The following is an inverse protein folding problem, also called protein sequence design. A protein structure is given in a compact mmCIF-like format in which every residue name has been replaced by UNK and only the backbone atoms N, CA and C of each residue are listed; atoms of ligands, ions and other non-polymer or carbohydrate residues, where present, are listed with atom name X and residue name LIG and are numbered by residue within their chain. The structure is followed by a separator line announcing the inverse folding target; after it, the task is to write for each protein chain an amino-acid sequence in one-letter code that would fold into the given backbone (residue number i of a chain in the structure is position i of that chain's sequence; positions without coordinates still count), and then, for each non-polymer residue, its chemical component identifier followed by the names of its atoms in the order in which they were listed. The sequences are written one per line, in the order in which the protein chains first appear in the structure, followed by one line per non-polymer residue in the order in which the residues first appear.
data_IF_221717487446
#
_entry.id   IF_221717487446
#
_cell.length_a   1.000
_cell.length_b   1.000
_cell.length_c   1.000
_cell.angle_alpha   90.00
_cell.angle_beta   90.00
_cell.angle_gamma   90.00
#
_symmetry.space_group_name_H-M   'P 1'
#
loop_
_entity.id
_entity.type
_entity.pdbx_description
1 polymer ?
#
# COMPACT_ATOMS: atom_id res chain seq x y z
N UNK A 1 47.76 34.34 54.91
CA UNK A 1 47.72 35.53 54.92
C UNK A 1 48.79 35.89 54.02
N UNK A 2 49.01 37.41 53.41
CA UNK A 2 47.94 37.79 53.09
C UNK A 2 47.24 37.89 51.70
N UNK A 3 46.45 39.07 51.84
CA UNK A 3 45.71 39.66 50.08
C UNK A 3 46.38 41.59 49.90
N UNK A 4 45.63 41.95 49.03
CA UNK A 4 45.61 43.53 48.67
C UNK A 4 46.29 43.74 47.81
N UNK A 5 46.33 44.53 46.67
CA UNK A 5 44.81 45.14 46.60
C UNK A 5 44.42 45.14 45.13
N UNK A 6 43.54 45.97 44.46
CA UNK A 6 42.82 45.79 43.09
C UNK A 6 42.85 47.08 42.87
N UNK A 7 42.92 47.10 41.49
CA UNK A 7 42.70 48.82 40.78
C UNK A 7 42.78 48.58 39.03
N UNK A 8 41.25 48.00 38.73
CA UNK A 8 40.38 49.33 38.53
C UNK A 8 40.77 50.20 37.37
N UNK A 9 38.94 50.49 36.61
CA UNK A 9 39.06 51.58 35.30
C UNK A 9 38.95 50.80 34.06
N UNK A 10 38.61 50.85 33.33
CA UNK A 10 36.78 51.49 33.05
C UNK A 10 36.31 51.02 31.63
N UNK A 11 34.67 50.68 31.92
CA UNK A 11 33.92 50.95 30.74
C UNK A 11 34.11 51.08 28.95
N UNK A 12 33.70 50.50 27.97
CA UNK A 12 31.99 50.52 27.26
C UNK A 12 31.88 49.21 26.83
N UNK A 13 30.92 48.82 25.93
CA UNK A 13 29.43 48.58 26.23
C UNK A 13 29.32 47.06 27.27
N UNK A 14 27.96 46.47 27.09
CA UNK A 14 26.74 46.30 26.68
C UNK A 14 25.90 46.73 25.64
N UNK A 15 26.12 45.28 25.08
CA UNK A 15 25.26 45.04 23.65
C UNK A 15 24.31 44.32 24.44
N UNK A 16 23.00 45.13 23.86
CA UNK A 16 21.84 44.68 24.78
C UNK A 16 21.02 44.25 23.22
N UNK A 17 21.15 42.48 23.16
CA UNK A 17 19.96 42.07 22.14
C UNK A 17 18.54 41.57 23.42
N UNK A 18 18.06 42.74 22.63
CA UNK A 18 16.12 43.02 23.05
C UNK A 18 15.07 42.01 22.61
N UNK A 19 14.66 41.26 23.72
CA UNK A 19 13.76 40.33 23.68
C UNK A 19 12.16 40.88 23.06
N UNK A 20 12.61 41.21 21.92
CA UNK A 20 11.24 41.84 21.05
C UNK A 20 10.12 40.33 20.91
N UNK A 21 9.39 40.44 21.94
CA UNK A 21 8.00 40.06 22.07
C UNK A 21 7.14 40.52 21.09
N UNK A 22 6.63 40.24 19.44
CA UNK A 22 5.77 40.42 18.74
C UNK A 22 4.70 39.80 19.13
N UNK A 23 3.21 40.73 19.14
CA UNK A 23 1.89 39.77 19.68
C UNK A 23 1.65 38.81 19.01
N UNK A 24 1.09 37.67 19.28
CA UNK A 24 0.47 36.85 18.29
C UNK A 24 -0.42 37.18 17.27
N UNK A 25 -0.90 37.05 15.76
CA UNK A 25 -2.20 37.50 15.50
C UNK A 25 -2.42 36.06 14.74
N UNK A 26 -3.73 35.56 15.23
CA UNK A 26 -4.05 34.24 15.63
C UNK A 26 -5.03 34.31 13.86
N UNK A 27 -4.24 34.04 13.08
CA UNK A 27 -4.47 32.96 11.66
C UNK A 27 -5.48 32.26 12.04
N UNK A 28 -6.67 32.02 11.95
CA UNK A 28 -7.16 30.58 12.09
C UNK A 28 -7.26 29.98 11.09
N UNK A 29 -6.50 29.15 10.41
CA UNK A 29 -6.31 28.16 9.47
C UNK A 29 -6.96 27.47 9.93
N UNK A 30 -8.37 27.20 9.21
CA UNK A 30 -9.14 26.20 9.52
C UNK A 30 -9.29 24.66 10.15
N UNK A 31 -8.90 23.97 10.76
CA UNK A 31 -8.45 22.69 11.15
C UNK A 31 -9.52 21.52 10.55
N UNK A 32 -10.01 21.44 9.26
CA UNK A 32 -10.82 20.92 8.70
C UNK A 32 -10.67 20.15 7.39
N UNK A 33 -8.72 20.01 6.75
CA UNK A 33 -8.20 18.94 6.45
C UNK A 33 -8.42 17.59 6.67
N UNK A 34 -8.73 16.52 6.22
CA UNK A 34 -8.97 15.53 6.73
C UNK A 34 -7.36 14.75 7.38
N UNK A 35 -6.85 14.28 7.99
CA UNK A 35 -5.40 13.73 8.23
C UNK A 35 -4.91 12.78 6.73
N UNK A 36 -4.04 13.60 6.33
CA UNK A 36 -3.50 12.53 5.02
C UNK A 36 -2.72 11.72 5.44
N UNK A 37 -3.16 10.84 4.93
CA UNK A 37 -3.11 9.45 5.21
C UNK A 37 -1.54 9.02 5.16
N UNK A 38 -0.56 9.28 5.78
CA UNK A 38 0.93 8.79 5.32
C UNK A 38 0.63 7.19 5.80
N UNK A 39 1.20 6.65 4.89
CA UNK A 39 1.32 5.07 4.44
C UNK A 39 2.75 5.10 5.33
N UNK A 40 2.61 4.08 6.20
CA UNK A 40 3.48 4.02 7.72
C UNK A 40 4.87 3.77 6.42
N UNK A 41 6.05 4.02 6.88
CA UNK A 41 7.47 3.98 5.85
C UNK A 41 8.04 2.94 6.81
N UNK A 42 8.57 1.89 6.13
CA UNK A 42 9.48 0.79 7.23
C UNK A 42 10.98 1.71 8.02
N UNK A 43 11.03 1.67 9.02
CA UNK A 43 12.57 2.45 9.78
C UNK A 43 13.57 0.98 9.38
N UNK A 44 14.56 1.29 9.87
CA UNK A 44 15.62 0.90 10.09
C UNK A 44 15.64 -0.23 11.29
N UNK A 45 14.97 0.43 12.53
CA UNK A 45 14.56 -0.72 13.56
C UNK A 45 13.47 -1.74 13.08
N UNK A 46 12.88 -1.44 12.07
CA UNK A 46 11.67 -2.65 11.58
C UNK A 46 12.76 -3.91 10.79
N UNK A 47 13.64 -3.00 10.45
CA UNK A 47 14.89 -3.76 9.84
C UNK A 47 16.05 -4.52 10.64
N UNK A 48 15.41 -4.41 12.08
CA UNK A 48 16.52 -4.63 13.01
C UNK A 48 17.71 -4.13 13.05
N UNK A 49 17.85 -2.78 13.26
CA UNK A 49 19.05 -1.97 12.67
C UNK A 49 18.63 -0.73 13.80
N UNK A 50 19.11 -0.80 14.99
CA UNK A 50 18.76 0.56 15.58
C UNK A 50 19.79 1.73 15.33
N UNK A 51 20.66 1.36 14.86
CA UNK A 51 21.76 2.09 14.18
C UNK A 51 22.85 1.46 12.76
N UNK A 52 22.42 2.04 11.76
CA UNK A 52 22.98 1.56 10.62
C UNK A 52 24.55 1.31 10.57
N UNK A 53 24.97 2.53 11.32
CA UNK A 53 26.53 2.89 11.71
C UNK A 53 27.30 3.42 10.50
N UNK A 54 28.34 2.65 9.91
CA UNK A 54 29.33 3.39 8.47
C UNK A 54 28.19 2.69 7.44
N UNK A 55 27.85 3.84 6.94
CA UNK A 55 27.36 3.28 5.05
C UNK A 55 28.38 2.75 4.75
N UNK A 56 27.76 2.29 2.98
CA UNK A 56 28.37 2.13 1.85
C UNK A 56 29.29 3.02 1.35
N UNK A 57 28.75 4.22 1.23
CA UNK A 57 29.36 5.74 1.22
C UNK A 57 30.11 6.07 1.69
N UNK A 58 30.92 5.76 3.11
CA UNK A 58 31.59 5.97 3.84
C UNK A 58 33.22 5.51 3.35
N UNK A 59 34.44 6.03 3.08
CA UNK A 59 35.57 5.85 2.83
C UNK A 59 36.02 4.64 3.25
N UNK A 60 35.82 4.39 4.75
CA UNK A 60 36.22 3.89 5.78
C UNK A 60 34.94 2.31 5.62
N UNK A 61 34.22 1.99 4.99
CA UNK A 61 33.39 1.17 4.90
C UNK A 61 34.03 -0.05 4.70
N UNK A 62 35.21 -0.70 4.37
CA UNK A 62 35.53 -1.44 4.20
C UNK A 62 35.88 -2.48 5.35
N UNK A 63 36.16 -1.47 6.36
CA UNK A 63 36.62 -2.16 7.52
C UNK A 63 34.93 -3.02 8.76
N UNK A 64 33.74 -2.80 8.08
CA UNK A 64 32.83 -3.08 8.52
C UNK A 64 32.77 -4.48 7.19
N UNK A 65 33.00 -4.63 6.15
CA UNK A 65 32.91 -5.53 5.42
C UNK A 65 34.24 -6.70 5.73
N UNK A 66 35.61 -6.42 6.42
CA UNK A 66 36.26 -7.17 6.93
C UNK A 66 35.71 -7.77 8.06
N UNK A 67 35.34 -6.65 9.21
CA UNK A 67 34.95 -7.15 10.25
C UNK A 67 33.87 -8.43 9.79
N UNK A 68 32.58 -8.47 9.03
CA UNK A 68 32.40 -9.33 8.65
C UNK A 68 32.66 -10.69 8.26
N UNK A 69 33.50 -10.06 7.31
CA UNK A 69 34.37 -11.67 6.84
C UNK A 69 35.17 -12.37 7.97
N UNK A 70 35.90 -11.33 9.29
CA UNK A 70 36.37 -12.17 10.31
C UNK A 70 35.28 -13.07 11.18
N UNK A 71 34.12 -12.54 11.51
CA UNK A 71 33.08 -13.04 12.30
C UNK A 71 32.67 -14.11 11.46
N UNK A 72 32.27 -13.89 9.87
CA UNK A 72 32.14 -15.25 8.92
C UNK A 72 33.13 -16.31 9.41
N UNK A 73 34.24 -16.19 9.37
CA UNK A 73 35.49 -17.35 9.35
C UNK A 73 35.25 -17.74 10.47
N UNK A 74 35.56 -17.30 11.61
CA UNK A 74 35.02 -17.83 12.86
C UNK A 74 33.66 -18.44 13.45
N UNK A 75 32.80 -18.13 12.61
CA UNK A 75 31.45 -19.11 12.61
C UNK A 75 31.40 -20.62 11.83
N UNK A 76 31.64 -21.36 12.95
CA UNK A 76 32.35 -22.68 12.19
C UNK A 76 30.34 -23.72 11.99
N UNK A 77 29.80 -23.22 12.20
CA UNK A 77 28.76 -24.44 11.73
C UNK A 77 27.73 -24.02 10.62
N UNK A 78 27.28 -24.87 10.14
CA UNK A 78 26.37 -24.05 8.59
C UNK A 78 25.44 -23.25 8.67
N UNK A 79 24.43 -23.93 9.62
CA UNK A 79 23.37 -22.87 9.73
C UNK A 79 23.45 -21.69 10.27
N UNK A 80 24.36 -21.51 11.80
CA UNK A 80 24.81 -20.55 12.04
C UNK A 80 25.75 -19.70 10.83
N UNK A 81 26.42 -19.95 10.04
CA UNK A 81 26.49 -19.19 8.55
C UNK A 81 25.89 -18.81 8.14
N UNK A 82 24.53 -19.61 7.63
CA UNK A 82 23.77 -18.54 7.28
C UNK A 82 22.76 -17.62 7.81
N UNK A 83 22.29 -18.47 9.17
CA UNK A 83 22.20 -17.20 9.99
C UNK A 83 23.08 -15.40 10.14
N UNK A 84 24.21 -16.12 9.97
CA UNK A 84 25.05 -14.65 9.84
C UNK A 84 24.65 -13.98 8.75
N UNK A 85 25.12 -14.79 7.25
CA UNK A 85 25.08 -13.97 5.87
C UNK A 85 23.72 -13.47 5.83
N UNK A 86 22.22 -13.86 6.38
CA UNK A 86 21.07 -13.55 6.82
C UNK A 86 21.33 -12.04 7.50
N UNK A 87 21.79 -12.39 8.38
CA UNK A 87 21.83 -11.43 9.60
C UNK A 87 22.35 -10.00 8.72
N UNK A 88 23.55 -10.44 7.73
CA UNK A 88 24.75 -9.00 6.93
C UNK A 88 23.57 -8.81 5.65
N UNK A 89 22.07 -9.36 5.76
CA UNK A 89 21.54 -9.32 4.10
C UNK A 89 20.88 -7.96 5.11
N UNK A 90 19.87 -8.29 6.34
CA UNK A 90 19.07 -7.39 7.13
C UNK A 90 19.86 -6.10 7.64
N UNK A 91 21.24 -5.51 8.03
CA UNK A 91 22.10 -4.87 8.18
C UNK A 91 22.43 -4.17 7.03
N UNK A 92 22.07 -4.78 6.26
CA UNK A 92 22.79 -3.84 4.40
C UNK A 92 21.33 -3.09 3.73
N UNK A 93 20.39 -4.11 4.52
CA UNK A 93 18.64 -3.26 3.56
C UNK A 93 18.76 -1.92 4.80
N UNK A 94 19.31 -2.22 5.85
CA UNK A 94 19.03 -0.92 7.15
C UNK A 94 20.12 0.04 6.36
N UNK A 95 21.52 -0.04 5.47
CA UNK A 95 22.30 0.51 4.92
C UNK A 95 21.39 0.83 4.06
N UNK A 96 20.73 0.86 3.04
CA UNK A 96 20.08 0.66 2.02
C UNK A 96 19.06 1.77 2.29
N UNK A 97 18.00 1.47 2.86
CA UNK A 97 17.25 2.35 3.49
C UNK A 97 17.80 3.81 3.97
N UNK A 98 18.90 3.57 5.00
CA UNK A 98 19.94 4.96 5.41
C UNK A 98 20.64 5.91 4.36
N UNK A 99 20.61 5.07 3.20
CA UNK A 99 21.69 5.74 1.99
C UNK A 99 20.37 6.56 1.38
N UNK A 100 19.09 5.71 1.58
CA UNK A 100 17.82 6.84 0.83
C UNK A 100 17.06 7.63 2.17
N UNK A 101 17.54 7.81 3.27
CA UNK A 101 16.93 8.91 4.20
C UNK A 101 17.86 9.56 4.18
N UNK A 102 19.29 10.00 3.85
CA UNK A 102 20.37 10.70 4.06
C UNK A 102 20.93 11.18 2.51
N UNK A 103 20.37 11.00 1.94
CA UNK A 103 21.11 10.64 0.03
C UNK A 103 20.03 10.58 -0.73
N UNK A 104 18.86 10.38 -0.92
CA UNK A 104 17.95 10.22 -1.97
C UNK A 104 18.16 10.75 -3.24
N UNK A 105 18.75 12.08 -3.62
CA UNK A 105 18.74 12.23 -4.62
C UNK A 105 20.58 12.08 -5.76
N UNK A 106 21.14 10.51 -4.90
CA UNK A 106 22.22 10.24 -5.35
C UNK A 106 22.28 9.26 -5.59
N UNK A 107 21.69 8.48 -7.03
CA UNK A 107 21.79 7.25 -7.44
C UNK A 107 22.90 6.29 -7.43
N UNK A 108 24.52 6.69 -7.57
CA UNK A 108 25.07 6.30 -7.20
C UNK A 108 25.74 5.37 -5.79
N UNK A 109 25.02 6.37 -4.98
CA UNK A 109 25.21 5.98 -3.38
C UNK A 109 23.85 4.62 -3.28
N UNK A 110 22.83 5.13 -3.65
CA UNK A 110 21.63 3.92 -3.94
C UNK A 110 22.17 2.51 -4.60
N UNK A 111 22.42 2.59 -5.66
CA UNK A 111 22.74 1.75 -6.23
C UNK A 111 24.15 0.74 -5.90
N UNK A 112 25.06 1.34 -5.38
CA UNK A 112 26.27 0.84 -4.36
C UNK A 112 25.47 0.24 -3.18
N UNK A 113 24.84 0.81 -2.60
CA UNK A 113 24.02 0.25 -1.15
C UNK A 113 23.14 -1.42 -1.90
N UNK A 114 22.21 -0.99 -3.01
CA UNK A 114 21.23 -2.17 -3.55
C UNK A 114 22.54 -3.08 -3.95
N UNK A 115 23.58 -2.75 -5.05
CA UNK A 115 24.96 -4.19 -5.60
C UNK A 115 25.09 -4.69 -3.88
N UNK A 116 25.54 -3.77 -3.18
CA UNK A 116 26.30 -4.67 -1.63
C UNK A 116 25.56 -5.54 -1.17
N UNK A 117 24.11 -5.16 -0.79
CA UNK A 117 23.26 -6.14 -0.98
C UNK A 117 22.87 -7.53 -1.93
N UNK A 118 22.72 -6.95 -3.00
CA UNK A 118 22.71 -8.14 -3.84
C UNK A 118 23.68 -9.48 -3.73
N UNK A 119 25.31 -8.61 -3.72
CA UNK A 119 26.17 -9.36 -3.43
C UNK A 119 25.90 -10.53 -2.07
N UNK A 120 24.92 -9.52 -1.35
CA UNK A 120 25.04 -10.50 -0.04
C UNK A 120 23.97 -11.43 -0.26
N UNK A 121 22.77 -11.58 -0.54
CA UNK A 121 22.08 -12.35 -0.96
C UNK A 121 22.55 -13.55 -1.62
N UNK A 122 23.09 -13.02 -2.84
CA UNK A 122 23.98 -14.26 -3.76
C UNK A 122 24.67 -15.00 -2.97
N UNK A 123 25.36 -14.90 -2.02
CA UNK A 123 25.91 -15.43 -0.86
C UNK A 123 25.28 -16.07 0.29
N UNK A 124 24.07 -15.55 0.54
CA UNK A 124 23.14 -16.63 1.09
C UNK A 124 22.28 -17.49 0.37
N UNK A 125 22.15 -17.31 -0.83
CA UNK A 125 21.73 -18.09 -1.58
C UNK A 125 22.39 -19.38 -2.11
N UNK A 126 23.89 -19.14 -2.17
CA UNK A 126 24.44 -19.89 -2.30
C UNK A 126 24.84 -20.94 -1.40
N UNK A 127 25.03 -20.43 0.01
CA UNK A 127 25.32 -21.13 1.58
C UNK A 127 23.92 -22.27 1.77
N UNK A 128 22.75 -21.39 1.19
CA UNK A 128 21.30 -22.23 1.75
C UNK A 128 21.62 -23.39 0.75
N UNK A 129 22.11 -23.31 -0.72
CA UNK A 129 22.29 -24.11 -1.22
C UNK A 129 22.91 -25.19 -0.95
N UNK A 130 23.87 -25.10 0.14
CA UNK A 130 24.81 -25.99 0.40
C UNK A 130 24.69 -26.92 1.37
N UNK A 131 23.27 -26.41 1.78
CA UNK A 131 22.89 -27.21 3.37
C UNK A 131 21.99 -28.47 3.22
N UNK A 132 22.41 -29.45 4.08
CA UNK A 132 22.47 -31.01 3.94
C UNK A 132 21.27 -31.30 4.72
N UNK A 133 20.70 -30.09 5.95
CA UNK A 133 19.57 -30.31 6.78
C UNK A 133 18.21 -29.51 6.15
N UNK A 134 17.29 -30.13 6.47
CA UNK A 134 15.98 -29.93 6.54
C UNK A 134 15.29 -29.38 7.75
N UNK A 135 13.92 -28.89 7.59
CA UNK A 135 13.12 -28.26 8.89
C UNK A 135 13.20 -29.44 9.69
N UNK A 136 13.09 -30.42 10.10
CA UNK A 136 13.57 -31.30 10.83
C UNK A 136 14.21 -30.81 11.77
N UNK A 137 15.85 -30.19 11.46
CA UNK A 137 16.35 -29.75 12.45
C UNK A 137 16.31 -28.01 12.76
N UNK A 138 15.76 -28.28 14.28
CA UNK A 138 15.39 -27.24 14.67
C UNK A 138 16.06 -25.67 14.75
N UNK A 139 17.20 -25.83 14.52
CA UNK A 139 18.39 -24.71 14.01
C UNK A 139 17.85 -24.50 12.67
N UNK A 140 17.73 -25.10 11.38
CA UNK A 140 17.05 -25.05 10.30
C UNK A 140 15.68 -24.63 10.48
N UNK A 141 14.93 -24.90 11.21
CA UNK A 141 13.34 -24.53 11.35
C UNK A 141 13.45 -23.24 11.73
N UNK A 142 13.90 -22.83 13.02
CA UNK A 142 13.85 -21.41 13.33
C UNK A 142 14.49 -20.43 12.36
N UNK A 143 15.90 -20.81 11.08
CA UNK A 143 16.62 -20.01 10.53
C UNK A 143 15.98 -19.84 9.45
N UNK A 144 14.18 -20.54 8.66
CA UNK A 144 13.63 -20.42 7.79
C UNK A 144 12.39 -19.15 8.48
N UNK A 145 11.78 -19.34 9.44
CA UNK A 145 10.94 -18.32 10.51
C UNK A 145 11.68 -17.41 10.24
N UNK A 146 13.22 -17.04 10.22
CA UNK A 146 13.95 -15.79 10.35
C UNK A 146 14.20 -15.30 9.16
N UNK A 147 14.28 -16.38 7.54
CA UNK A 147 14.25 -15.98 6.63
C UNK A 147 13.36 -15.19 5.89
N UNK A 148 11.67 -15.86 6.24
CA UNK A 148 10.83 -15.46 5.75
C UNK A 148 10.21 -14.11 6.23
N UNK A 149 10.35 -13.82 7.52
CA UNK A 149 10.34 -12.76 8.26
C UNK A 149 10.98 -11.60 7.90
N UNK A 150 12.17 -11.73 7.09
CA UNK A 150 13.19 -10.36 6.87
C UNK A 150 12.72 -10.55 5.81
N UNK A 151 13.04 -11.71 4.85
CA UNK A 151 12.81 -10.80 3.12
C UNK A 151 11.24 -10.44 3.32
N UNK A 152 9.98 -10.94 3.69
CA UNK A 152 8.46 -9.28 3.61
C UNK A 152 9.10 -8.31 4.07
N UNK A 153 10.17 -7.99 5.45
CA UNK A 153 10.70 -6.49 5.70
C UNK A 153 11.13 -6.00 4.44
N UNK A 154 12.22 -7.15 3.85
CA UNK A 154 13.08 -6.62 2.76
C UNK A 154 12.24 -6.44 0.96
N UNK A 155 11.18 -7.16 1.04
CA UNK A 155 10.03 -7.14 0.22
C UNK A 155 9.51 -5.67 0.19
N UNK A 156 8.90 -5.56 1.50
CA UNK A 156 8.57 -3.79 1.72
C UNK A 156 9.72 -2.92 1.37
N UNK A 157 10.67 -2.74 2.15
CA UNK A 157 12.20 -2.01 1.21
C UNK A 157 11.63 -1.73 -0.05
N UNK A 158 12.10 -2.38 -0.66
CA UNK A 158 11.97 -2.81 -2.28
C UNK A 158 10.87 -1.65 -3.00
N UNK A 159 9.89 -2.14 -2.94
CA UNK A 159 8.39 -1.05 -3.43
C UNK A 159 8.49 0.15 -2.90
N UNK A 160 8.75 0.61 -1.98
CA UNK A 160 9.14 1.97 -0.98
C UNK A 160 10.29 2.66 -2.02
N UNK A 161 11.24 1.78 -2.32
CA UNK A 161 12.18 2.41 -2.97
C UNK A 161 11.77 2.61 -4.61
N UNK A 162 11.24 1.74 -5.36
CA UNK A 162 10.42 1.44 -6.69
C UNK A 162 9.47 2.97 -6.68
N UNK A 163 9.13 3.10 -5.75
CA UNK A 163 8.25 4.42 -5.51
C UNK A 163 8.52 5.52 -5.44
N UNK A 164 9.87 5.76 -5.06
CA UNK A 164 11.12 6.82 -5.02
C UNK A 164 11.96 7.33 -5.65
N UNK A 165 11.97 5.71 -6.85
CA UNK A 165 13.30 6.19 -7.47
C UNK A 165 13.65 4.83 -8.65
N UNK A 166 12.20 5.95 -9.68
CA UNK A 166 11.96 4.63 -10.96
C UNK A 166 13.18 4.61 -11.68
N UNK A 167 14.52 5.25 -11.51
CA UNK A 167 15.97 4.91 -12.46
C UNK A 167 16.31 3.60 -11.55
N UNK A 168 16.10 3.24 -10.69
CA UNK A 168 16.23 2.19 -9.63
C UNK A 168 15.52 0.49 -10.33
N UNK A 169 14.52 0.90 -10.75
CA UNK A 169 13.59 -0.22 -10.57
C UNK A 169 14.15 -1.73 -11.38
N UNK A 170 14.33 -1.23 -12.68
CA UNK A 170 14.83 -2.20 -12.87
C UNK A 170 16.18 -3.25 -12.21
N UNK A 171 16.62 -2.93 -11.43
CA UNK A 171 17.93 -3.28 -10.11
C UNK A 171 17.59 -3.90 -9.04
N UNK A 172 16.23 -3.18 -8.62
CA UNK A 172 15.00 -3.89 -7.72
C UNK A 172 14.67 -4.53 -7.91
N UNK A 173 13.73 -4.56 -9.26
CA UNK A 173 13.56 -6.23 -9.51
C UNK A 173 14.34 -7.22 -10.07
N UNK A 174 15.22 -7.46 -10.42
CA UNK A 174 16.35 -8.36 -10.25
C UNK A 174 16.95 -8.56 -9.34
N UNK A 175 16.80 -7.47 -7.73
CA UNK A 175 17.41 -8.17 -6.27
C UNK A 175 16.40 -8.98 -5.86
N UNK A 176 15.15 -8.75 -6.23
CA UNK A 176 13.85 -9.02 -5.62
C UNK A 176 13.58 -10.91 -6.36
N UNK A 177 14.40 -10.79 -7.55
CA UNK A 177 14.45 -12.23 -8.01
C UNK A 177 15.21 -13.24 -7.35
N UNK A 178 16.37 -12.59 -7.03
CA UNK A 178 17.66 -13.28 -5.94
C UNK A 178 16.69 -13.18 -4.93
N UNK A 179 15.81 -13.16 -4.30
CA UNK A 179 15.01 -13.46 -2.31
C UNK A 179 14.26 -14.16 -3.22
N UNK A 180 13.63 -14.35 -4.27
CA UNK A 180 12.66 -15.41 -4.56
C UNK A 180 13.08 -16.52 -4.84
N UNK A 181 14.18 -16.69 -5.82
CA UNK A 181 15.28 -17.66 -5.52
C UNK A 181 15.73 -18.46 -4.74
N UNK A 182 16.00 -17.63 -3.31
CA UNK A 182 16.29 -18.11 -1.79
C UNK A 182 15.25 -18.33 -1.02
N UNK A 183 14.03 -17.51 -1.49
CA UNK A 183 13.02 -18.56 -0.70
C UNK A 183 12.31 -19.69 -1.47
N UNK A 184 12.40 -19.61 -3.25
CA UNK A 184 12.41 -21.07 -3.33
C UNK A 184 12.54 -22.20 -3.18
N UNK A 185 14.39 -22.04 -2.93
CA UNK A 185 15.20 -23.00 -2.51
C UNK A 185 14.72 -23.42 -1.34
N UNK A 186 14.91 -22.37 -0.26
CA UNK A 186 14.21 -23.11 0.85
C UNK A 186 13.10 -23.70 1.03
N UNK A 187 12.16 -23.35 0.04
CA UNK A 187 10.36 -23.86 0.69
C UNK A 187 10.26 -25.15 -0.37
N UNK A 188 11.43 -25.69 -1.21
CA UNK A 188 11.57 -26.58 -2.16
C UNK A 188 12.29 -27.66 -1.95
N UNK A 189 13.72 -27.53 -1.04
CA UNK A 189 14.54 -27.53 -0.41
C UNK A 189 14.78 -28.18 0.87
N UNK A 190 14.36 -27.19 2.13
CA UNK A 190 14.74 -27.55 3.43
C UNK A 190 13.54 -27.06 4.03
N UNK A 191 12.19 -27.16 3.58
CA UNK A 191 11.00 -27.45 4.37
C UNK A 191 10.10 -28.36 3.97
N UNK A 192 8.86 -28.54 4.70
CA UNK A 192 7.61 -29.22 4.77
C UNK A 192 6.51 -28.66 4.29
N UNK A 193 5.90 -29.16 3.79
CA UNK A 193 4.68 -28.36 2.75
C UNK A 193 3.90 -27.88 3.88
N UNK A 194 3.53 -28.31 4.72
CA UNK A 194 3.04 -28.67 6.30
C UNK A 194 3.05 -27.26 7.15
N UNK A 195 4.98 -26.82 7.12
CA UNK A 195 5.17 -25.94 7.78
C UNK A 195 5.70 -24.51 6.74
N UNK A 196 5.64 -24.50 5.56
CA UNK A 196 5.35 -23.49 4.73
C UNK A 196 3.87 -23.08 4.99
N UNK A 197 3.23 -23.05 5.14
CA UNK A 197 1.85 -22.63 5.39
C UNK A 197 1.92 -21.38 6.74
N UNK A 198 2.07 -22.14 7.63
CA UNK A 198 2.42 -21.95 8.51
C UNK A 198 3.06 -20.71 9.14
N UNK A 199 4.34 -21.16 8.66
CA UNK A 199 5.57 -20.18 8.49
C UNK A 199 5.52 -18.48 7.70
N UNK A 200 4.99 -19.19 6.42
CA UNK A 200 4.31 -17.59 5.83
C UNK A 200 3.06 -17.04 6.25
N UNK A 201 1.82 -17.42 7.15
CA UNK A 201 1.06 -17.05 7.75
C UNK A 201 1.21 -16.17 9.03
N UNK A 202 2.67 -16.76 9.91
CA UNK A 202 3.05 -16.54 11.00
C UNK A 202 4.30 -15.14 10.30
N UNK A 203 4.94 -15.02 9.75
CA UNK A 203 5.15 -13.76 8.70
C UNK A 203 5.23 -12.77 8.67
N UNK A 204 3.79 -13.06 8.06
CA UNK A 204 2.57 -12.38 7.80
C UNK A 204 2.08 -11.35 9.18
N UNK A 205 1.47 -12.10 9.50
CA UNK A 205 0.52 -11.93 10.82
C UNK A 205 1.89 -11.19 11.73
N UNK A 206 3.29 -11.38 11.95
CA UNK A 206 3.77 -10.62 12.80
C UNK A 206 4.45 -9.38 12.30
N UNK A 207 4.12 -8.86 10.82
CA UNK A 207 4.02 -7.65 10.31
C UNK A 207 3.46 -6.45 11.10
N UNK A 208 3.65 -5.31 11.10
CA UNK A 208 3.18 -4.31 12.49
C UNK A 208 1.58 -4.12 11.13
N UNK A 209 0.34 -3.56 12.43
CA UNK A 209 -0.48 -3.85 11.76
C UNK A 209 -0.67 -2.13 10.88
N UNK A 210 -1.38 -1.82 9.90
CA UNK A 210 -1.43 -0.82 9.47
C UNK A 210 -2.45 -1.12 8.01
N UNK A 211 -2.61 0.11 7.46
CA UNK A 211 -3.55 -0.21 5.92
C UNK A 211 -2.93 -1.04 4.60
N UNK A 212 -1.63 -1.15 4.60
CA UNK A 212 -1.07 -1.59 3.56
C UNK A 212 -0.76 -3.21 4.19
N UNK A 213 -0.96 -3.55 5.47
CA UNK A 213 -0.44 -5.36 5.76
C UNK A 213 -0.52 -6.00 4.65
N UNK A 214 -2.05 -6.10 4.07
CA UNK A 214 -2.58 -7.68 3.57
C UNK A 214 -2.25 -7.02 1.62
N UNK A 215 -2.28 -6.08 1.25
CA UNK A 215 -1.38 -5.59 0.25
C UNK A 215 0.36 -6.41 0.43
N UNK A 216 0.89 -5.94 1.22
CA UNK A 216 2.48 -6.04 1.46
C UNK A 216 2.49 -7.84 1.56
N UNK A 217 1.61 -8.31 2.01
CA UNK A 217 1.79 -10.02 1.88
C UNK A 217 0.95 -10.22 1.05
N UNK A 218 0.00 -10.09 0.20
CA UNK A 218 -0.03 -10.33 -1.49
C UNK A 218 1.19 -10.27 -2.12
N UNK A 219 1.70 -9.49 -2.41
CA UNK A 219 3.02 -8.98 -2.86
C UNK A 219 4.18 -9.95 -2.94
N UNK A 220 3.88 -10.35 -1.45
CA UNK A 220 5.31 -11.05 -1.09
C UNK A 220 4.64 -12.29 -1.36
N UNK A 221 3.89 -13.02 -1.16
CA UNK A 221 2.97 -14.27 -1.75
C UNK A 221 3.18 -14.44 -3.11
N UNK A 222 3.03 -13.30 -3.99
CA UNK A 222 3.03 -13.30 -5.52
C UNK A 222 4.29 -13.79 -5.80
N UNK A 223 5.01 -13.17 -5.08
CA UNK A 223 6.84 -13.20 -5.45
C UNK A 223 7.38 -14.07 -5.45
N UNK A 224 6.76 -14.99 -4.28
CA UNK A 224 7.18 -16.13 -4.02
C UNK A 224 6.61 -17.15 -4.97
N UNK A 225 5.01 -17.46 -5.58
CA UNK A 225 4.87 -18.10 -6.35
C UNK A 225 5.12 -17.76 -7.59
N UNK A 226 5.51 -17.14 -8.19
CA UNK A 226 6.57 -16.82 -9.58
C UNK A 226 7.55 -17.56 -9.57
N UNK A 227 8.23 -17.79 -8.28
CA UNK A 227 9.38 -18.09 -8.20
C UNK A 227 9.39 -20.00 -7.91
N UNK A 228 8.18 -20.21 -7.18
CA UNK A 228 8.20 -21.74 -6.89
C UNK A 228 7.33 -22.55 -8.12
N UNK A 229 7.69 -23.94 -8.37
CA UNK A 229 8.04 -24.93 -9.61
C UNK A 229 6.77 -25.88 -8.80
N UNK A 230 6.48 -26.30 -7.54
CA UNK A 230 5.60 -27.13 -6.92
C UNK A 230 4.05 -26.97 -6.95
N UNK A 231 3.40 -27.31 -7.64
CA UNK A 231 2.09 -27.38 -7.99
C UNK A 231 1.19 -27.20 -6.30
N UNK A 232 1.42 -28.03 -5.53
CA UNK A 232 0.80 -28.08 -4.26
C UNK A 232 1.14 -26.68 -3.07
N UNK A 233 2.95 -25.96 -3.65
CA UNK A 233 3.01 -25.07 -2.89
C UNK A 233 2.08 -24.10 -3.31
N UNK A 234 2.09 -23.87 -4.70
CA UNK A 234 1.36 -22.97 -5.49
C UNK A 234 -0.26 -22.84 -5.20
N UNK A 235 -0.54 -23.54 -4.96
CA UNK A 235 -2.14 -23.90 -4.10
C UNK A 235 -2.26 -23.43 -2.92
N UNK A 236 -1.17 -24.06 -1.88
CA UNK A 236 -0.66 -23.08 -0.47
C UNK A 236 -0.65 -21.85 -0.85
N UNK A 237 0.25 -21.45 -1.56
CA UNK A 237 0.40 -20.08 -1.45
C UNK A 237 -0.77 -18.79 -1.91
N UNK A 238 -1.43 -19.66 -3.07
CA UNK A 238 -2.78 -19.42 -3.58
C UNK A 238 -4.00 -19.18 -2.52
N UNK A 239 -4.07 -20.29 -1.77
CA UNK A 239 -5.27 -20.23 -0.27
C UNK A 239 -4.53 -19.41 0.87
N UNK A 240 -3.34 -18.71 0.68
CA UNK A 240 -2.53 -17.90 1.67
C UNK A 240 -3.25 -16.42 1.30
N UNK A 241 -2.95 -16.24 -0.43
CA UNK A 241 -3.31 -15.17 -1.21
C UNK A 241 -4.62 -14.48 -0.83
N UNK A 242 -5.64 -15.51 -1.13
CA UNK A 242 -7.20 -15.66 -1.39
C UNK A 242 -7.68 -14.74 0.69
N UNK A 243 -7.07 -15.76 1.74
CA UNK A 243 -6.99 -15.36 3.11
C UNK A 243 -6.50 -14.08 3.76
N UNK A 244 -5.70 -13.48 2.47
CA UNK A 244 -5.01 -12.32 2.50
C UNK A 244 -5.67 -11.01 1.81
N UNK A 245 -6.64 -11.48 0.83
CA UNK A 245 -7.38 -10.65 0.16
C UNK A 245 -8.60 -10.65 0.76
N UNK A 246 -9.51 -11.15 1.29
CA UNK A 246 -10.13 -11.56 2.11
C UNK A 246 -10.51 -10.61 3.37
N UNK A 247 -9.24 -10.10 4.16
CA UNK A 247 -8.85 -9.26 5.32
C UNK A 247 -8.75 -7.91 4.48
N UNK A 248 -8.10 -8.12 3.40
CA UNK A 248 -8.14 -6.79 2.86
C UNK A 248 -9.54 -6.25 2.06
N UNK A 249 -10.16 -6.92 1.54
CA UNK A 249 -12.00 -6.56 1.18
C UNK A 249 -12.23 -6.51 2.82
N UNK A 250 -12.28 -6.38 3.79
CA UNK A 250 -13.05 -6.51 5.21
C UNK A 250 -12.70 -5.03 5.15
N UNK A 251 -11.34 -4.48 5.68
CA UNK A 251 -11.09 -2.84 5.83
C UNK A 251 -11.41 -2.36 4.71
N UNK A 252 -11.90 -2.55 3.44
CA UNK A 252 -12.78 -1.78 2.76
C UNK A 252 -13.82 -1.34 3.13
N UNK A 253 -14.91 -2.51 3.11
CA UNK A 253 -16.06 -2.36 3.20
C UNK A 253 -16.24 -1.91 4.70
N UNK A 254 -15.25 -2.05 5.53
CA UNK A 254 -15.64 -1.14 7.15
C UNK A 254 -15.06 0.47 7.17
N UNK A 255 -14.67 0.55 5.77
CA UNK A 255 -13.81 2.39 5.34
C UNK A 255 -12.80 3.26 6.38
N UNK A 256 -12.27 1.71 6.52
CA UNK A 256 -10.48 2.09 7.23
C UNK A 256 -9.80 2.53 6.03
N UNK A 257 -9.59 1.92 4.77
CA UNK A 257 -9.29 2.15 3.12
C UNK A 257 -10.14 2.80 2.30
N UNK A 258 -10.06 4.00 1.93
CA UNK A 258 -11.03 4.68 1.19
C UNK A 258 -10.65 4.03 -0.57
N UNK A 259 -11.73 4.15 -1.61
CA UNK A 259 -11.21 4.07 -3.12
C UNK A 259 -9.81 4.50 -3.49
N UNK A 260 -9.57 6.03 -3.20
CA UNK A 260 -8.77 7.11 -3.53
C UNK A 260 -7.28 6.22 -3.24
N UNK A 261 -7.01 5.54 -1.91
CA UNK A 261 -6.63 5.14 -1.51
C UNK A 261 -5.76 3.45 -2.25
N UNK A 262 -6.55 3.07 -2.56
CA UNK A 262 -6.89 1.91 -2.79
C UNK A 262 -6.48 2.57 -4.49
N UNK A 263 -6.54 2.83 -5.17
CA UNK A 263 -6.57 3.16 -6.81
C UNK A 263 -5.01 3.20 -6.80
N UNK A 264 -4.56 4.06 -6.08
CA UNK A 264 -3.15 4.20 -6.08
C UNK A 264 -2.24 3.13 -5.31
N UNK A 265 -2.90 1.94 -5.10
CA UNK A 265 -2.26 0.89 -4.25
C UNK A 265 -2.64 -0.08 -5.33
N UNK A 266 -3.41 0.09 -6.20
CA UNK A 266 -3.86 -0.89 -7.44
C UNK A 266 -2.62 -0.33 -8.39
N UNK A 267 -2.54 0.48 -8.86
CA UNK A 267 -1.43 1.64 -9.63
C UNK A 267 0.04 0.83 -9.80
N UNK A 268 0.86 0.87 -8.09
CA UNK A 268 1.66 -0.23 -7.61
C UNK A 268 1.80 -1.44 -7.73
N UNK A 269 0.62 -2.04 -7.86
CA UNK A 269 0.59 -3.83 -8.36
C UNK A 269 0.98 -4.21 -9.26
N UNK A 270 0.86 -2.66 -10.68
CA UNK A 270 1.64 -3.34 -12.09
C UNK A 270 3.11 -3.56 -11.69
N UNK A 271 3.24 -4.36 -11.59
CA UNK A 271 4.39 -5.78 -11.04
C UNK A 271 4.52 -6.90 -12.48
N UNK A 272 3.09 -7.55 -12.41
CA UNK A 272 2.73 -8.07 -13.36
C UNK A 272 1.28 -7.91 -14.13
N UNK A 273 1.04 -7.50 -15.52
CA UNK A 273 -0.26 -6.91 -16.18
C UNK A 273 -1.26 -7.99 -16.15
N UNK A 274 -1.43 -8.39 -15.41
CA UNK A 274 -2.60 -9.99 -15.20
C UNK A 274 -3.22 -10.21 -13.99
N UNK A 275 -2.26 -9.70 -12.80
CA UNK A 275 -2.52 -10.16 -11.40
C UNK A 275 -3.66 -8.83 -10.36
N UNK A 276 -3.03 -7.53 -11.22
CA UNK A 276 -3.45 -6.81 -10.61
C UNK A 276 -4.85 -6.23 -11.13
N UNK A 277 -5.47 -6.74 -12.43
CA UNK A 277 -6.96 -7.60 -12.81
C UNK A 277 -7.53 -8.39 -12.02
N UNK A 278 -6.69 -9.04 -11.39
CA UNK A 278 -7.68 -9.76 -10.27
C UNK A 278 -8.05 -9.28 -9.19
N UNK A 279 -6.79 -8.71 -8.78
CA UNK A 279 -7.27 -7.64 -7.76
C UNK A 279 -8.30 -6.67 -7.84
N UNK A 280 -8.12 -6.10 -9.10
CA UNK A 280 -8.57 -4.96 -8.70
C UNK A 280 -10.83 -5.69 -9.46
N UNK A 281 -10.40 -6.69 -9.77
CA UNK A 281 -11.89 -7.47 -9.91
C UNK A 281 -12.44 -7.26 -9.14
N UNK A 282 -11.72 -8.33 -8.04
CA UNK A 282 -12.44 -8.65 -6.33
C UNK A 282 -12.94 -7.04 -5.85
N UNK A 283 -11.82 -6.28 -6.24
CA UNK A 283 -12.10 -5.02 -5.38
C UNK A 283 -12.93 -4.37 -5.94
N UNK A 284 -13.45 -4.29 -6.69
CA UNK A 284 -14.47 -3.66 -7.63
C UNK A 284 -16.18 -4.15 -7.40
N UNK A 285 -16.23 -5.60 -7.67
CA UNK A 285 -17.34 -6.58 -7.20
C UNK A 285 -16.89 -6.40 -5.18
N UNK A 286 -16.51 -5.99 -4.81
CA UNK A 286 -15.91 -5.60 -3.48
C UNK A 286 -16.61 -4.03 -2.96
N UNK A 287 -16.60 -3.47 -3.70
CA UNK A 287 -16.88 -1.63 -3.78
C UNK A 287 -18.41 -1.55 -4.54
N UNK A 288 -18.69 -2.37 -5.14
CA UNK A 288 -20.10 -2.22 -5.53
C UNK A 288 -21.02 -3.00 -4.23
N UNK A 289 -20.64 -3.74 -3.41
CA UNK A 289 -21.16 -4.22 -2.34
C UNK A 289 -21.31 -3.02 -1.32
N UNK A 290 -20.08 -2.03 -1.71
CA UNK A 290 -20.25 -0.77 -0.32
C UNK A 290 -21.52 0.14 -1.08
N UNK A 291 -20.79 0.74 -2.20
CA UNK A 291 -22.22 1.95 -2.72
C UNK A 291 -22.75 1.25 -3.64
N UNK A 292 -24.04 0.70 -2.85
CA UNK A 292 -24.98 -0.32 -3.88
C UNK A 292 -25.29 0.79 -5.17
N UNK A 293 -24.85 0.69 -6.43
CA UNK A 293 -25.41 1.22 -7.33
C UNK A 293 -24.72 1.86 -7.85
N UNK A 294 -23.00 2.12 -7.79
CA UNK A 294 -22.30 2.61 -8.88
C UNK A 294 -22.88 3.33 -9.72
N UNK A 295 -22.38 4.26 -10.38
CA UNK A 295 -23.22 5.29 -11.54
C UNK A 295 -23.28 4.46 -13.04
N UNK A 296 -23.52 4.08 -13.60
CA UNK A 296 -23.20 4.42 -15.03
C UNK A 296 -23.04 5.39 -15.55
N UNK A 297 -22.14 6.31 -16.34
CA UNK A 297 -22.29 8.05 -16.60
C UNK A 297 -23.51 8.28 -17.48
N UNK A 298 -24.20 9.25 -16.62
CA UNK A 298 -25.44 9.53 -16.30
C UNK A 298 -25.36 10.73 -17.34
N UNK A 299 -25.44 10.47 -18.63
CA UNK A 299 -25.97 11.46 -19.79
C UNK A 299 -27.38 12.11 -19.76
N UNK A 300 -27.23 13.38 -19.02
CA UNK A 300 -28.65 14.40 -18.90
C UNK A 300 -28.87 14.52 -20.20
N UNK A 301 -30.07 14.25 -20.84
CA UNK A 301 -30.55 15.51 -22.22
C UNK A 301 -30.85 16.78 -21.46
N UNK A 302 -30.43 17.37 -22.77
CA UNK A 302 -30.42 19.19 -22.54
C UNK A 302 -32.07 19.69 -22.05
N UNK A 303 -32.96 18.88 -22.34
CA UNK A 303 -34.43 18.74 -21.70
C UNK A 303 -34.81 20.03 -20.82
N UNK A 304 -35.11 21.35 -21.12
CA UNK A 304 -35.47 22.24 -19.93
C UNK A 304 -36.94 21.41 -19.49
N UNK A 305 -37.14 21.07 -18.46
CA UNK A 305 -38.50 20.43 -17.30
C UNK A 305 -38.09 20.48 -15.78
N UNK A 306 -37.67 22.18 -15.97
CA UNK A 306 -37.28 22.19 -14.39
C UNK A 306 -37.93 21.92 -13.39
N UNK A 307 -37.52 21.23 -12.10
CA UNK A 307 -37.71 21.12 -10.86
C UNK A 307 -36.48 22.03 -9.74
N UNK A 308 -37.43 21.58 -8.89
CA UNK A 308 -36.93 22.49 -7.27
C UNK A 308 -36.68 21.55 -6.25
N UNK A 309 -35.19 20.88 -6.65
CA UNK A 309 -34.65 20.58 -5.37
C UNK A 309 -34.85 20.65 -3.72
N UNK A 310 -34.91 19.76 -2.58
CA UNK A 310 -34.88 19.97 -1.64
C UNK A 310 -33.84 20.98 -0.51
N UNK A 311 -32.95 21.00 -1.62
CA UNK A 311 -31.81 22.10 -1.14
C UNK A 311 -32.15 23.19 -1.48
N UNK A 312 -33.42 23.78 -1.71
CA UNK A 312 -34.06 24.82 -2.65
C UNK A 312 -33.50 25.86 -3.75
N UNK A 313 -32.36 25.00 -4.28
CA UNK A 313 -32.36 25.09 -6.23
C UNK A 313 -33.09 24.43 -7.03
N UNK A 314 -33.04 25.22 -7.82
CA UNK A 314 -33.69 24.70 -9.59
C UNK A 314 -32.50 24.25 -9.88
N UNK A 315 -33.21 23.05 -10.70
CA UNK A 315 -32.00 21.94 -11.76
C UNK A 315 -32.91 22.07 -13.03
N UNK A 316 -32.47 22.09 -13.98
CA UNK A 316 -32.90 22.18 -15.82
C UNK A 316 -33.86 20.72 -15.77
N UNK A 317 -33.90 19.72 -14.98
CA UNK A 317 -34.46 18.72 -15.27
C UNK A 317 -34.62 17.92 -14.45
N UNK A 318 -35.06 17.20 -13.89
CA UNK A 318 -34.91 15.72 -12.62
C UNK A 318 -33.83 14.81 -13.08
N UNK A 319 -32.96 14.55 -14.03
CA UNK A 319 -31.42 14.70 -14.00
C UNK A 319 -30.80 14.85 -13.74
N UNK A 320 -30.50 16.06 -14.03
CA UNK A 320 -29.71 17.29 -13.42
C UNK A 320 -29.63 17.07 -12.13
N UNK A 321 -31.29 17.07 -11.09
CA UNK A 321 -31.37 17.09 -9.60
C UNK A 321 -30.70 15.76 -9.16
N UNK A 322 -30.66 14.64 -9.89
CA UNK A 322 -30.08 13.15 -9.44
C UNK A 322 -28.56 12.81 -9.56
N UNK A 323 -28.26 13.61 -10.64
CA UNK A 323 -26.43 14.02 -10.84
C UNK A 323 -25.66 14.92 -9.35
N UNK A 324 -26.71 15.78 -9.67
CA UNK A 324 -26.44 16.03 -8.17
C UNK A 324 -26.66 15.48 -6.18
N UNK A 325 -27.34 14.51 -6.60
CA UNK A 325 -27.65 13.68 -5.24
C UNK A 325 -28.99 14.50 -5.14
N UNK A 326 -29.68 15.71 -5.07
CA UNK A 326 -30.51 16.15 -4.30
C UNK A 326 -32.16 15.74 -4.62
N UNK A 327 -32.91 15.19 -3.62
CA UNK A 327 -34.09 15.08 -4.10
C UNK A 327 -35.01 15.84 -4.38
N UNK A 328 -35.76 15.93 -5.75
CA UNK A 328 -36.90 16.63 -5.88
C UNK A 328 -37.87 16.97 -5.25
N UNK A 329 -38.17 18.06 -4.70
CA UNK A 329 -39.23 18.46 -3.81
C UNK A 329 -40.26 18.76 -4.27
N UNK A 330 -40.13 19.46 -5.47
CA UNK A 330 -41.69 19.43 -6.81
C UNK A 330 -40.69 20.12 -7.96
N UNK A 331 -42.12 19.67 -8.99
CA UNK A 331 -41.72 19.84 -10.25
C UNK A 331 -41.82 21.62 -10.55
N UNK A 332 -41.79 22.28 -11.61
CA UNK A 332 -41.21 23.61 -11.92
C UNK A 332 -40.37 24.28 -10.86
N UNK A 333 -39.90 25.59 -11.23
CA UNK A 333 -38.50 26.24 -10.58
C UNK A 333 -39.07 26.42 -9.05
N UNK A 334 -38.04 26.74 -8.00
CA UNK A 334 -37.97 26.84 -6.91
C UNK A 334 -38.60 28.39 -6.96
N UNK A 335 -39.34 28.75 -5.95
CA UNK A 335 -39.86 30.10 -5.74
C UNK A 335 -41.15 30.63 -6.46
N UNK A 336 -41.29 29.84 -7.83
CA UNK A 336 -42.44 30.13 -8.83
C UNK A 336 -44.18 29.53 -8.34
N UNK A 337 -44.09 29.37 -6.93
CA UNK A 337 -45.60 28.78 -6.29
C UNK A 337 -46.64 29.29 -6.44
N UNK A 338 -47.33 29.64 -7.37
CA UNK A 338 -48.06 31.13 -7.28
C UNK A 338 -49.57 31.07 -8.69
N UNK A 339 -49.27 30.21 -9.26
CA UNK A 339 -50.21 30.01 -10.54
C UNK A 339 -51.20 28.66 -11.13
N UNK A 340 -51.80 28.27 -9.74
CA UNK A 340 -53.12 27.34 -9.63
C UNK A 340 -54.42 27.60 -10.48
N UNK A 341 -54.43 27.44 -11.60
CA UNK A 341 -56.04 27.74 -12.10
C UNK A 341 -56.55 26.02 -12.44
N UNK A 342 -57.75 25.63 -11.68
CA UNK A 342 -57.67 24.37 -11.81
C UNK A 342 -58.78 24.15 -12.37
N UNK A 343 -58.94 24.01 -13.85
CA UNK A 343 -59.75 23.94 -14.68
C UNK A 343 -60.06 22.61 -15.48
N UNK A 344 -60.83 22.16 -14.97
CA UNK A 344 -61.59 20.59 -14.84
C UNK A 344 -61.95 19.86 -16.50
N UNK A 345 -61.03 19.01 -17.00
CA UNK A 345 -62.01 18.48 -18.19
C UNK A 345 -61.82 16.80 -17.68
N UNK A 346 -63.40 16.78 -16.65
CA UNK A 346 -63.35 15.24 -16.69
C UNK A 346 -63.54 14.39 -17.55
N UNK A 347 -63.13 13.16 -18.09
CA UNK A 347 -63.40 12.32 -18.98
C UNK A 347 -64.04 10.97 -18.11
N UNK A 348 -65.57 11.12 -17.96
CA UNK A 348 -65.95 10.24 -17.03
C UNK A 348 -66.10 8.40 -17.99
N UNK A 349 -65.48 7.64 -17.13
CA UNK A 349 -65.26 6.44 -17.44
C UNK A 349 -66.31 5.95 -17.17
N UNK A 350 -67.65 5.53 -17.96
CA UNK A 350 -68.98 5.39 -17.34
C UNK A 350 -68.50 3.49 -18.33
N UNK A 351 -68.86 2.75 -17.48
CA UNK A 351 -68.72 1.52 -17.98
C UNK A 351 -70.35 0.80 -18.26
N UNK A 352 -70.72 0.80 -19.59
CA UNK A 352 -71.58 -0.49 -20.00
C UNK A 352 -71.57 -0.91 -21.34
N UNK A 353 -70.89 -1.99 -21.68
CA UNK A 353 -70.90 -2.99 -22.64
C UNK A 353 -71.59 -2.68 -23.87
N UNK A 354 -71.35 -3.01 -25.23
CA UNK A 354 -71.86 -3.91 -25.99
C UNK A 354 -70.79 -3.74 -27.32
N UNK A 355 -70.40 -5.27 -27.50
CA UNK A 355 -70.06 -5.70 -28.52
C UNK A 355 -70.94 -6.24 -30.06
N UNK A 356 -71.19 -5.41 -31.04
CA UNK A 356 -71.72 -6.55 -31.87
C UNK A 356 -70.92 -7.12 -32.88
N UNK A 357 -70.88 -8.46 -33.25
CA UNK A 357 -69.81 -9.69 -33.71
C UNK A 357 -69.88 -9.10 -35.03
N UNK A 358 -69.80 -8.42 -35.76
CA UNK A 358 -69.32 -8.03 -37.13
C UNK A 358 -68.88 -6.79 -37.96
N UNK A 359 -67.63 -6.92 -37.95
CA UNK A 359 -66.69 -5.81 -38.78
C UNK A 359 -65.06 -6.30 -38.57
N UNK A 360 -64.55 -8.08 -38.98
CA UNK A 360 -63.38 -8.05 -38.87
C UNK A 360 -63.50 -9.03 -40.17
N UNK A 361 -63.02 -8.90 -41.01
CA UNK A 361 -62.84 -9.60 -42.62
C UNK A 361 -60.96 -9.39 -42.08
N UNK A 362 -60.10 -10.48 -41.95
CA UNK A 362 -58.52 -10.90 -42.00
C UNK A 362 -58.79 -11.43 -44.01
N UNK A 363 -58.15 -10.21 -44.46
CA UNK A 363 -57.29 -10.55 -45.67
C UNK A 363 -55.62 -10.40 -45.36
N UNK A 364 -55.44 -11.42 -45.99
CA UNK A 364 -53.56 -12.17 -45.90
C UNK A 364 -54.08 -12.62 -47.30
N UNK A 365 -52.75 -11.82 -47.74
CA UNK A 365 -52.07 -12.13 -49.26
C UNK A 365 -50.72 -12.75 -48.81
N UNK A 366 -50.25 -13.84 -48.92
CA UNK A 366 -48.97 -14.77 -49.75
C UNK A 366 -47.75 -13.82 -49.87
#
# INVERSE_FOLDING_TARGET
MKKIPSMALILVSVSFFVFAALSAVSAQVDNNEPPATTIEEITTADLGVENSGLLPTNLFYFFKEWGRGIKMFFTFNNVAKIRYELKIANEKAAELKKVDEVKPNDAEALEKALNNYNENVLRLKTRLQSLQENSDNSNVDKLLDELAERTLKHQQLFEELKERHEDLREKLDDVEKGIGEVLKHAIENLDKLEKTEERLEKAIDAQKENQIKELNAIHFLNMIKENVNSPEIIEKLSQLKEKQMDKLEAKLKSGVINSSQIGGLIEKLNGSGVEASEILKKLEEGLDNVNGKLAEPQVCMELYDPVCGDDSKTYSNSCFAEIAHVEVKYKGECGKQGSGNSDSLKFEVNSQINISPDSIKVETED
#
